data_IF_433591150434
#
_entry.id   IF_433591150434
#
_cell.length_a   1.000
_cell.length_b   1.000
_cell.length_c   1.000
_cell.angle_alpha   90.00
_cell.angle_beta   90.00
_cell.angle_gamma   90.00
#
_symmetry.space_group_name_H-M   'P 1'
#
loop_
_entity.id
_entity.type
_entity.pdbx_description
1 polymer ?
#
# COMPACT_ATOMS: atom_id res chain seq x y z
N UNK A 1 29.79 -2.33 5.72
CA UNK A 1 28.47 -3.35 5.91
C UNK A 1 28.77 -3.79 4.95
N UNK A 2 28.27 -5.66 4.81
CA UNK A 2 27.99 -6.37 3.46
C UNK A 2 26.76 -6.17 3.16
N UNK A 3 26.36 -5.89 2.02
CA UNK A 3 25.21 -5.97 1.20
C UNK A 3 25.10 -6.87 0.58
N UNK A 4 24.69 -8.34 1.30
CA UNK A 4 24.60 -9.65 0.80
C UNK A 4 22.90 -9.17 -0.57
N UNK A 5 23.83 -8.89 -2.21
CA UNK A 5 22.67 -9.19 -2.95
C UNK A 5 22.12 -10.45 -3.33
N UNK A 6 20.93 -10.82 -2.90
CA UNK A 6 20.70 -12.29 -3.69
C UNK A 6 20.68 -12.14 -5.23
N UNK A 7 21.00 -13.16 -5.34
CA UNK A 7 21.17 -13.96 -6.91
C UNK A 7 19.32 -13.83 -7.60
N UNK A 8 19.62 -13.38 -8.83
CA UNK A 8 17.80 -13.17 -9.40
C UNK A 8 17.25 -12.41 -8.20
N UNK A 9 17.40 -11.24 -8.08
CA UNK A 9 16.31 -10.89 -7.19
C UNK A 9 14.83 -10.43 -8.44
N UNK A 10 13.64 -10.41 -7.40
CA UNK A 10 12.72 -10.26 -7.61
C UNK A 10 12.05 -9.04 -7.11
N UNK A 11 11.20 -8.16 -8.33
CA UNK A 11 10.27 -7.19 -7.63
C UNK A 11 9.08 -7.22 -8.47
N UNK A 12 8.21 -5.98 -7.78
CA UNK A 12 6.75 -5.86 -8.40
C UNK A 12 7.23 -4.99 -9.18
N UNK A 13 6.02 -4.82 -10.12
CA UNK A 13 6.09 -3.80 -11.02
C UNK A 13 4.94 -3.02 -10.92
N UNK A 14 4.47 -2.09 -10.60
CA UNK A 14 3.25 -0.89 -10.69
C UNK A 14 2.24 -1.53 -8.96
N UNK A 15 1.16 -1.46 -9.21
CA UNK A 15 -0.26 -0.89 -8.13
C UNK A 15 -0.33 -2.43 -7.69
N UNK A 16 0.10 -2.81 -6.33
CA UNK A 16 -0.82 -4.04 -5.76
C UNK A 16 -2.13 -4.11 -5.67
N UNK A 17 -2.91 -5.43 -5.22
CA UNK A 17 -4.79 -5.26 -5.03
C UNK A 17 -4.91 -4.16 -4.11
N UNK A 18 -5.66 -3.32 -4.26
CA UNK A 18 -6.25 -2.11 -3.38
C UNK A 18 -7.13 -2.99 -2.10
N UNK A 19 -7.02 -3.21 -1.04
CA UNK A 19 -7.60 -3.64 0.20
C UNK A 19 -8.98 -3.03 0.15
N UNK A 20 -10.46 -3.54 0.21
CA UNK A 20 -11.52 -3.09 0.15
C UNK A 20 -11.77 -1.99 0.88
N UNK A 21 -11.04 -1.69 2.14
CA UNK A 21 -11.57 -0.80 3.20
C UNK A 21 -10.34 0.59 2.57
N UNK A 22 -9.60 0.34 1.62
CA UNK A 22 -9.02 1.33 0.44
C UNK A 22 -9.98 1.93 -0.33
N UNK A 23 -10.78 1.01 -0.68
CA UNK A 23 -11.45 1.46 -1.90
C UNK A 23 -12.72 2.13 -1.46
N UNK A 24 -12.98 1.91 -0.25
CA UNK A 24 -14.56 2.49 0.55
C UNK A 24 -13.75 3.75 1.11
N UNK A 25 -12.34 3.97 1.73
CA UNK A 25 -12.02 5.52 2.01
C UNK A 25 -11.75 6.40 0.66
N UNK A 26 -11.65 5.75 -0.44
CA UNK A 26 -11.82 6.15 -1.85
C UNK A 26 -13.16 7.25 -2.19
N UNK A 27 -14.51 5.98 -2.18
CA UNK A 27 -15.50 6.39 -2.16
C UNK A 27 -15.97 7.78 -0.90
N UNK A 28 -15.48 7.28 -0.14
CA UNK A 28 -15.74 8.74 1.30
C UNK A 28 -15.33 10.11 1.09
N UNK A 29 -13.97 10.09 0.44
CA UNK A 29 -12.83 11.52 -0.02
C UNK A 29 -13.81 11.66 -1.11
N UNK A 30 -14.16 10.99 -2.10
CA UNK A 30 -15.09 11.83 -3.46
C UNK A 30 -16.45 11.79 -3.41
N UNK A 31 -17.22 11.73 -2.12
CA UNK A 31 -18.50 11.69 -1.81
C UNK A 31 -18.53 12.85 -0.59
N UNK A 32 -17.29 13.43 -0.41
CA UNK A 32 -16.73 14.60 0.48
C UNK A 32 -16.96 14.64 1.89
N UNK A 33 -17.33 12.97 2.35
CA UNK A 33 -17.23 12.65 3.72
C UNK A 33 -16.22 12.83 4.44
N UNK A 34 -15.23 12.83 3.92
CA UNK A 34 -13.89 13.18 4.47
C UNK A 34 -13.03 14.12 3.98
N UNK A 35 -12.13 15.17 4.84
CA UNK A 35 -11.10 15.77 3.80
C UNK A 35 -9.73 15.30 4.02
N UNK A 36 -9.05 15.87 2.91
CA UNK A 36 -7.65 15.80 2.30
C UNK A 36 -6.76 15.30 3.14
N UNK A 37 -6.38 15.92 4.59
CA UNK A 37 -5.60 15.38 6.00
C UNK A 37 -5.82 14.28 6.65
N UNK A 38 -7.39 13.84 6.92
CA UNK A 38 -8.06 12.87 7.04
C UNK A 38 -7.59 11.83 6.08
N UNK A 39 -7.83 12.04 4.98
CA UNK A 39 -7.90 10.51 3.95
C UNK A 39 -6.39 10.39 3.90
N UNK A 40 -5.41 10.99 3.64
CA UNK A 40 -3.81 10.96 3.60
C UNK A 40 -3.26 10.25 5.03
N UNK A 41 -3.79 10.35 6.16
CA UNK A 41 -3.44 9.82 7.13
C UNK A 41 -4.14 8.23 7.21
N UNK A 42 -5.13 8.06 6.76
CA UNK A 42 -5.77 6.51 6.91
C UNK A 42 -4.88 5.82 5.52
N UNK A 43 -5.02 6.55 4.63
CA UNK A 43 -4.13 6.02 3.31
C UNK A 43 -2.82 5.36 3.61
N UNK A 44 -2.20 5.92 4.69
CA UNK A 44 -1.14 5.76 4.78
C UNK A 44 -0.89 4.12 5.35
N UNK A 45 -1.73 3.51 6.31
CA UNK A 45 -2.31 2.51 6.57
C UNK A 45 -1.89 0.89 5.97
N UNK A 46 -2.08 1.41 4.47
CA UNK A 46 -2.05 0.66 3.08
C UNK A 46 -0.37 0.32 3.14
N UNK A 47 0.54 1.24 3.20
CA UNK A 47 2.05 1.05 3.20
C UNK A 47 2.26 -0.12 3.61
N UNK A 48 1.74 -0.69 5.15
CA UNK A 48 2.18 -1.67 6.00
C UNK A 48 1.55 -2.99 5.15
N UNK A 49 0.31 -2.97 4.80
CA UNK A 49 -0.42 -4.12 3.97
C UNK A 49 0.42 -4.48 3.05
N UNK A 50 1.04 -3.37 2.14
CA UNK A 50 1.48 -3.76 0.51
C UNK A 50 2.79 -4.85 1.06
N UNK A 51 3.54 -4.20 1.83
CA UNK A 51 4.69 -4.73 2.46
C UNK A 51 4.86 -5.65 2.93
N UNK A 52 3.46 -6.38 3.73
CA UNK A 52 3.07 -7.69 4.02
C UNK A 52 2.87 -8.52 3.02
N UNK A 53 2.30 -8.05 2.39
CA UNK A 53 1.94 -9.11 0.47
C UNK A 53 3.07 -9.48 0.03
N UNK A 54 4.08 -8.35 0.08
CA UNK A 54 5.30 -8.69 -1.08
C UNK A 54 6.49 -9.37 0.28
N UNK A 55 6.21 -9.52 1.19
CA UNK A 55 7.00 -10.72 2.15
C UNK A 55 6.43 -11.83 2.11
N UNK A 56 5.30 -11.98 2.38
CA UNK A 56 4.74 -13.35 1.68
C UNK A 56 4.55 -13.93 0.72
N UNK A 57 5.20 -13.38 -1.12
CA UNK A 57 5.14 -13.36 -2.25
C UNK A 57 6.61 -13.69 -2.60
N UNK A 58 7.22 -12.76 -1.73
CA UNK A 58 9.05 -12.94 -2.38
C UNK A 58 9.82 -13.56 -1.48
#
# INVERSE_FOLDING_TARGET
MNLTNPLFPTFVVGSLPRPQWVRDLIEDRKAGLIGDSAFDRILDDAVPSAIRLREKYG
#
